data_IF_406944686190
#
_entry.id   IF_406944686190
#
_cell.length_a   1.000
_cell.length_b   1.000
_cell.length_c   1.000
_cell.angle_alpha   90.00
_cell.angle_beta   90.00
_cell.angle_gamma   90.00
#
_symmetry.space_group_name_H-M   'P 1'
#
loop_
_entity.id
_entity.type
_entity.pdbx_description
1 polymer ?
#
# COMPACT_ATOMS: atom_id res chain seq x y z
N UNK A 1 11.24 -23.22 6.70
CA UNK A 1 10.48 -21.86 7.74
C UNK A 1 8.32 -22.61 7.35
N UNK A 2 8.20 -21.95 8.25
CA UNK A 2 6.86 -21.64 8.02
C UNK A 2 5.95 -20.68 7.99
N UNK A 3 5.09 -20.24 7.25
CA UNK A 3 4.48 -18.94 7.56
C UNK A 3 3.39 -18.99 7.02
N UNK A 4 2.04 -17.99 8.44
CA UNK A 4 0.74 -17.82 8.41
C UNK A 4 0.46 -16.28 7.53
N UNK A 5 -0.14 -16.44 6.80
CA UNK A 5 -0.53 -15.29 5.78
C UNK A 5 -2.09 -15.02 5.68
N UNK A 6 -2.15 -14.20 6.69
CA UNK A 6 -3.94 -12.92 7.11
C UNK A 6 -4.37 -12.39 5.39
N UNK A 7 -4.91 -12.58 4.84
CA UNK A 7 -5.89 -12.15 3.83
C UNK A 7 -5.14 -12.55 2.63
N UNK A 8 -6.50 -13.70 2.52
CA UNK A 8 -6.33 -14.61 0.77
C UNK A 8 -6.60 -13.57 -0.71
N UNK A 9 -6.65 -12.71 -0.24
CA UNK A 9 -6.95 -11.38 -1.44
C UNK A 9 -6.03 -11.44 -2.80
N UNK A 10 -6.19 -10.67 -3.58
CA UNK A 10 -5.17 -10.30 -4.31
C UNK A 10 -4.12 -10.03 -4.03
N UNK A 11 -3.63 -8.99 -2.93
CA UNK A 11 -2.10 -8.61 -2.47
C UNK A 11 -1.77 -9.51 -2.26
N UNK A 12 -2.29 -10.85 -1.07
CA UNK A 12 -1.90 -12.00 -0.16
C UNK A 12 -1.48 -13.44 -1.51
N UNK A 13 -2.50 -13.38 -2.41
CA UNK A 13 -2.25 -14.35 -3.00
C UNK A 13 -1.25 -13.94 -4.36
N UNK A 14 -1.27 -12.35 -5.22
CA UNK A 14 -0.51 -12.03 -6.02
C UNK A 14 0.95 -11.54 -5.43
N UNK A 15 1.27 -11.50 -4.18
CA UNK A 15 2.65 -10.47 -4.05
C UNK A 15 3.25 -10.99 -2.69
N UNK A 16 2.50 -10.97 -1.71
CA UNK A 16 3.20 -11.39 -0.18
C UNK A 16 3.38 -12.81 -0.15
N UNK A 17 2.26 -13.52 -0.29
CA UNK A 17 2.32 -15.31 -0.02
C UNK A 17 2.76 -15.55 -1.42
N UNK A 18 2.63 -14.66 -2.76
CA UNK A 18 3.72 -15.13 -3.94
C UNK A 18 5.04 -15.33 -3.78
N UNK A 19 5.18 -14.53 -2.65
CA UNK A 19 7.17 -14.65 -2.29
C UNK A 19 7.77 -15.18 -1.38
N UNK A 20 6.50 -15.12 -0.47
CA UNK A 20 6.83 -16.45 0.64
C UNK A 20 6.61 -18.07 0.03
N UNK A 21 5.74 -18.26 -0.47
CA UNK A 21 5.97 -19.62 -1.30
C UNK A 21 7.07 -20.07 -2.59
N UNK A 22 7.23 -18.57 -3.24
CA UNK A 22 8.47 -18.59 -4.13
C UNK A 22 9.81 -19.21 -3.20
N UNK A 23 9.93 -19.12 -2.43
CA UNK A 23 10.93 -19.32 -1.13
C UNK A 23 11.12 -20.32 -0.84
N UNK A 24 9.78 -21.11 -1.24
CA UNK A 24 9.96 -22.42 -0.71
C UNK A 24 9.38 -22.49 0.90
N UNK A 25 8.72 -21.41 1.25
CA UNK A 25 8.20 -21.52 2.75
C UNK A 25 6.64 -22.89 2.86
N UNK A 26 6.57 -22.87 3.75
CA UNK A 26 5.32 -23.54 3.92
C UNK A 26 4.32 -22.71 4.19
N UNK A 27 3.56 -22.49 3.54
CA UNK A 27 2.56 -21.18 3.47
C UNK A 27 0.80 -21.19 3.82
N UNK A 28 0.29 -21.19 4.93
CA UNK A 28 -1.10 -21.15 5.16
C UNK A 28 -1.88 -19.78 4.81
N UNK A 29 -2.69 -19.71 4.29
CA UNK A 29 -3.07 -18.89 3.67
C UNK A 29 -4.40 -18.74 4.98
N UNK A 30 -4.89 -17.36 5.63
CA UNK A 30 -6.28 -16.95 6.37
C UNK A 30 -7.32 -16.16 6.00
N UNK A 31 -8.15 -16.16 5.94
CA UNK A 31 -9.14 -15.48 5.85
C UNK A 31 -10.39 -16.27 5.74
N UNK A 32 -11.72 -15.12 5.54
CA UNK A 32 -13.11 -15.29 6.06
C UNK A 32 -13.93 -15.81 4.95
N UNK A 33 -13.40 -15.65 2.93
CA UNK A 33 -14.08 -16.14 1.95
C UNK A 33 -13.57 -17.67 2.11
N UNK A 34 -14.97 -17.75 2.21
CA UNK A 34 -15.68 -19.58 2.42
C UNK A 34 -14.63 -20.00 0.69
N UNK A 35 -15.09 -19.25 -0.76
CA UNK A 35 -14.62 -20.02 -1.75
C UNK A 35 -13.16 -20.11 -1.93
N UNK A 36 -12.19 -18.84 -1.74
CA UNK A 36 -11.13 -18.82 -1.47
C UNK A 36 -10.37 -19.83 -0.92
N UNK A 37 -10.62 -20.54 0.11
CA UNK A 37 -10.49 -20.81 1.46
C UNK A 37 -10.53 -22.50 0.48
N UNK A 38 -11.79 -22.67 0.49
CA UNK A 38 -11.65 -23.97 -0.47
C UNK A 38 -11.32 -24.36 -1.96
N UNK A 39 -11.10 -23.36 -2.40
CA UNK A 39 -10.33 -23.28 -3.71
C UNK A 39 -8.75 -23.84 -3.40
N UNK A 40 -8.41 -23.04 -2.26
CA UNK A 40 -6.77 -23.07 -2.15
C UNK A 40 -6.44 -24.98 -1.23
N UNK A 41 -7.80 -25.13 -0.27
CA UNK A 41 -7.31 -26.38 0.04
C UNK A 41 -7.93 -27.63 -1.13
N UNK A 42 -8.36 -27.34 -2.32
CA UNK A 42 -8.87 -28.15 -3.12
C UNK A 42 -7.47 -28.58 -3.82
N UNK A 43 -7.02 -27.20 -4.36
CA UNK A 43 -6.04 -27.02 -5.83
C UNK A 43 -4.95 -27.33 -4.97
N UNK A 44 -4.44 -26.45 -3.71
CA UNK A 44 -3.11 -26.32 -3.42
C UNK A 44 -2.05 -25.65 -4.24
N UNK A 45 -2.63 -24.89 -5.14
CA UNK A 45 -1.84 -24.14 -5.98
C UNK A 45 -3.19 -23.21 -6.68
N UNK A 46 -2.81 -22.08 -7.46
CA UNK A 46 -3.05 -21.16 -8.26
C UNK A 46 -1.75 -20.26 -9.00
N UNK A 47 -2.78 -19.99 -10.43
CA UNK A 47 -1.98 -19.11 -11.20
C UNK A 47 -2.09 -17.82 -10.63
N UNK A 48 -0.73 -16.56 -11.21
CA UNK A 48 -0.50 -15.13 -11.15
C UNK A 48 -0.17 -14.94 -12.61
N UNK A 49 -0.83 -14.04 -12.84
CA UNK A 49 -0.47 -13.63 -14.12
C UNK A 49 0.50 -12.13 -13.80
N UNK A 50 2.02 -11.98 -14.18
CA UNK A 50 2.34 -11.62 -14.26
C UNK A 50 2.76 -10.56 -15.01
N UNK A 51 2.37 -9.09 -15.04
CA UNK A 51 2.45 -8.53 -16.58
C UNK A 51 3.38 -7.20 -16.67
N UNK A 52 3.51 -7.20 -17.72
CA UNK A 52 4.46 -6.03 -17.97
C UNK A 52 5.25 -5.43 -19.13
N UNK A 53 6.10 -5.79 -19.72
CA UNK A 53 6.98 -5.85 -20.62
C UNK A 53 6.62 -7.09 -21.51
N UNK A 54 6.31 -8.04 -20.54
CA UNK A 54 5.79 -9.76 -21.20
C UNK A 54 5.02 -9.84 -20.02
N UNK A 55 3.73 -10.70 -20.62
CA UNK A 55 3.20 -11.45 -19.71
C UNK A 55 2.95 -12.81 -19.69
N UNK A 56 3.00 -13.06 -18.16
CA UNK A 56 3.81 -14.99 -17.79
C UNK A 56 2.77 -15.03 -16.91
N UNK A 57 2.44 -16.19 -16.94
CA UNK A 57 1.61 -16.97 -16.16
C UNK A 57 2.85 -17.83 -14.68
N UNK A 58 2.72 -17.44 -13.68
CA UNK A 58 3.64 -18.16 -12.65
C UNK A 58 2.64 -19.30 -11.82
N UNK A 59 2.32 -20.41 -11.28
CA UNK A 59 1.91 -21.01 -11.02
C UNK A 59 2.50 -21.07 -8.94
N UNK A 60 1.90 -20.85 -8.62
CA UNK A 60 2.03 -20.94 -7.08
C UNK A 60 1.46 -22.06 -6.11
N UNK A 61 2.41 -23.03 -6.00
CA UNK A 61 1.93 -24.81 -5.56
C UNK A 61 2.46 -24.66 -3.62
N UNK A 62 1.59 -25.67 -3.13
CA UNK A 62 2.32 -26.49 -1.46
C UNK A 62 1.73 -25.05 -0.81
N UNK A 63 0.46 -24.70 -1.09
CA UNK A 63 -0.15 -23.98 -0.39
C UNK A 63 -1.63 -24.23 0.31
N UNK A 64 -1.80 -24.17 1.90
CA UNK A 64 -3.50 -24.20 2.68
C UNK A 64 -3.91 -22.96 2.54
N UNK A 65 -5.21 -23.12 2.97
CA UNK A 65 -6.10 -22.61 3.66
C UNK A 65 -6.51 -22.50 5.10
N UNK A 66 -6.84 -21.61 6.31
CA UNK A 66 -7.86 -21.48 7.46
C UNK A 66 -8.54 -20.95 7.28
N UNK A 67 -10.25 -20.88 8.16
CA UNK A 67 -11.29 -19.68 8.48
C UNK A 67 -10.27 -19.15 9.31
N UNK A 68 -10.09 -17.48 9.21
CA UNK A 68 -9.59 -16.62 10.42
C UNK A 68 -10.16 -16.27 11.17
N UNK A 69 -11.50 -16.45 11.52
CA UNK A 69 -12.42 -16.65 12.82
C UNK A 69 -12.74 -17.76 13.29
N UNK A 70 -12.09 -18.79 12.57
CA UNK A 70 -11.86 -20.40 13.46
C UNK A 70 -10.26 -20.32 14.64
N UNK A 71 -10.88 -20.96 15.43
CA UNK A 71 -10.03 -21.42 16.55
C UNK A 71 -8.69 -22.36 16.45
N UNK A 72 -9.11 -22.83 14.90
CA UNK A 72 -7.83 -23.66 14.02
C UNK A 72 -6.43 -22.91 13.91
N UNK A 73 -6.89 -21.29 13.81
CA UNK A 73 -5.60 -20.66 13.31
C UNK A 73 -4.79 -20.16 14.84
N UNK A 74 -5.21 -20.24 16.00
CA UNK A 74 -4.51 -20.54 17.12
C UNK A 74 -3.43 -21.32 17.53
N UNK A 75 -3.48 -22.93 17.19
CA UNK A 75 -2.15 -23.43 16.88
C UNK A 75 -1.61 -23.13 15.64
N UNK A 76 -1.69 -22.94 14.51
CA UNK A 76 -0.48 -22.30 13.53
C UNK A 76 0.06 -20.98 13.85
N UNK A 77 -0.29 -20.03 14.61
CA UNK A 77 0.23 -18.98 15.07
C UNK A 77 1.23 -19.42 16.17
N UNK A 78 1.18 -20.57 16.76
CA UNK A 78 1.83 -20.99 17.71
C UNK A 78 3.07 -21.95 17.74
N UNK A 79 2.96 -22.24 16.12
CA UNK A 79 4.15 -22.94 15.58
C UNK A 79 4.90 -22.60 14.53
N UNK A 80 4.17 -21.52 13.75
CA UNK A 80 4.60 -20.62 12.56
C UNK A 80 5.97 -19.71 12.88
N UNK A 81 6.61 -19.30 12.12
CA UNK A 81 8.33 -18.26 12.16
C UNK A 81 7.86 -17.40 11.82
N UNK A 82 6.71 -16.73 10.69
CA UNK A 82 6.08 -16.00 10.37
C UNK A 82 5.02 -15.70 10.05
N UNK A 83 4.32 -14.80 10.49
CA UNK A 83 2.73 -14.05 10.37
C UNK A 83 3.25 -13.40 9.59
N UNK A 84 2.62 -12.78 8.57
CA UNK A 84 1.83 -11.77 7.73
C UNK A 84 0.63 -11.33 7.09
N UNK A 85 0.52 -10.33 7.11
CA UNK A 85 -0.79 -9.49 7.37
C UNK A 85 -1.16 -8.74 5.60
N UNK A 86 -2.18 -8.82 4.85
CA UNK A 86 -2.73 -7.92 4.05
C UNK A 86 -4.20 -8.28 3.88
N UNK A 87 -4.46 -7.35 5.07
CA UNK A 87 -6.23 -7.32 5.20
C UNK A 87 -6.53 -6.19 4.89
N UNK A 88 -5.49 -4.47 5.11
CA UNK A 88 -6.14 -3.59 5.17
C UNK A 88 -6.45 -2.74 6.86
N UNK A 89 -6.78 -1.59 6.96
CA UNK A 89 -6.41 -1.25 8.50
C UNK A 89 -7.94 -1.44 9.68
N UNK A 90 -8.74 -1.51 8.75
CA UNK A 90 -10.07 -2.01 9.67
C UNK A 90 -9.89 -3.39 10.40
N UNK A 91 -9.00 -4.48 9.34
CA UNK A 91 -8.77 -5.91 9.69
C UNK A 91 -8.17 -5.89 10.32
N UNK A 92 -7.02 -5.34 10.29
CA UNK A 92 -5.63 -5.55 11.60
C UNK A 92 -6.01 -5.48 12.75
N UNK A 93 -7.12 -4.66 13.62
CA UNK A 93 -7.44 -4.93 14.45
C UNK A 93 -8.27 -5.99 14.95
N UNK A 94 -9.14 -6.35 14.05
CA UNK A 94 -10.35 -7.68 14.31
C UNK A 94 -9.27 -8.78 14.68
N UNK A 95 -8.07 -9.24 13.67
CA UNK A 95 -7.38 -10.33 13.98
C UNK A 95 -6.75 -10.34 15.25
N UNK A 96 -6.19 -8.79 15.44
CA UNK A 96 -5.41 -9.01 16.73
C UNK A 96 -5.98 -9.98 18.24
N UNK A 97 -7.08 -10.18 17.82
CA UNK A 97 -7.07 -11.08 19.08
C UNK A 97 -6.80 -12.71 19.21
N UNK A 98 -7.23 -12.72 17.84
CA UNK A 98 -6.92 -14.27 17.50
C UNK A 98 -4.98 -14.30 17.41
N UNK A 99 -4.18 -13.57 16.86
CA UNK A 99 -2.95 -13.48 17.01
C UNK A 99 -2.76 -13.63 18.49
N UNK A 100 -3.13 -12.58 19.34
CA UNK A 100 -2.88 -12.22 20.75
C UNK A 100 -2.96 -13.86 21.60
N UNK A 101 -4.72 -14.85 21.40
CA UNK A 101 -4.12 -15.96 22.08
C UNK A 101 -3.71 -17.26 20.94
N UNK A 102 -3.23 -17.15 19.88
CA UNK A 102 -2.05 -17.76 19.34
C UNK A 102 -0.82 -17.71 19.89
N UNK A 103 -0.27 -16.44 20.48
CA UNK A 103 0.67 -15.99 21.36
C UNK A 103 0.93 -16.64 22.51
N UNK A 104 -0.30 -16.55 23.32
CA UNK A 104 -0.59 -16.69 24.36
C UNK A 104 -0.06 -18.48 24.23
N UNK A 105 -1.00 -19.16 23.52
CA UNK A 105 -0.60 -20.84 23.62
C UNK A 105 0.88 -20.64 23.17
N UNK A 106 1.27 -20.23 22.44
CA UNK A 106 2.64 -20.56 22.06
C UNK A 106 4.08 -20.53 23.18
N UNK A 107 3.55 -19.26 24.21
CA UNK A 107 3.69 -18.79 25.56
C UNK A 107 4.17 -20.33 26.22
N UNK A 108 2.59 -20.99 26.25
CA UNK A 108 2.20 -21.40 27.16
C UNK A 108 3.03 -22.80 26.77
N UNK A 109 2.87 -23.49 25.72
CA UNK A 109 3.43 -24.45 24.89
C UNK A 109 5.04 -24.19 25.11
N UNK A 110 6.18 -23.67 25.91
CA UNK A 110 7.30 -23.30 26.16
C UNK A 110 7.50 -22.92 24.72
N UNK A 111 7.33 -22.59 23.95
CA UNK A 111 8.09 -22.17 22.60
C UNK A 111 8.81 -20.99 22.42
N UNK A 112 10.11 -21.31 22.28
CA UNK A 112 10.91 -19.69 22.77
C UNK A 112 11.85 -19.34 21.12
N UNK A 113 11.29 -20.34 20.21
CA UNK A 113 11.81 -19.73 18.97
C UNK A 113 11.35 -18.53 18.85
N UNK A 114 12.50 -17.90 17.70
CA UNK A 114 11.88 -16.32 17.76
C UNK A 114 10.66 -16.46 16.27
N UNK A 115 9.77 -15.76 16.34
CA UNK A 115 8.20 -15.55 15.53
C UNK A 115 8.61 -14.07 14.91
N UNK A 116 8.22 -13.48 13.71
CA UNK A 116 8.60 -12.41 13.43
C UNK A 116 6.86 -11.94 12.74
N UNK A 117 6.46 -11.05 13.08
CA UNK A 117 5.14 -10.37 12.24
C UNK A 117 5.21 -9.59 11.72
N UNK A 118 4.91 -9.32 10.41
CA UNK A 118 5.05 -8.66 9.34
C UNK A 118 3.92 -8.05 8.53
N UNK A 119 2.61 -6.59 9.09
CA UNK A 119 1.79 -6.10 7.97
C UNK A 119 1.93 -5.56 7.13
N UNK A 120 1.96 -6.07 5.70
CA UNK A 120 2.18 -5.61 4.78
C UNK A 120 1.05 -4.89 4.05
N UNK A 121 0.71 -3.92 4.61
CA UNK A 121 -0.13 -3.14 4.24
C UNK A 121 -0.16 -1.89 4.02
N UNK A 122 -1.27 -0.99 3.10
CA UNK A 122 -1.25 0.54 2.75
C UNK A 122 -1.03 1.14 3.47
N UNK A 123 0.24 1.22 4.64
CA UNK A 123 0.17 2.18 6.02
C UNK A 123 1.18 2.06 6.71
N UNK A 124 1.54 3.47 6.67
CA UNK A 124 2.78 3.71 7.75
C UNK A 124 2.98 2.84 8.77
N UNK A 125 4.10 2.23 8.94
CA UNK A 125 4.40 1.30 10.56
C UNK A 125 3.12 0.40 10.37
N UNK A 126 2.37 -0.15 9.74
CA UNK A 126 1.03 -1.05 10.08
C UNK A 126 1.06 -1.65 11.03
N UNK A 127 2.78 -2.91 11.17
CA UNK A 127 3.35 -3.84 12.19
C UNK A 127 2.88 -3.53 13.69
N UNK A 128 3.66 -2.23 13.80
CA UNK A 128 3.57 -0.78 15.03
C UNK A 128 2.35 -1.07 15.33
N UNK A 129 1.09 -0.62 14.67
CA UNK A 129 -0.25 -0.44 14.98
C UNK A 129 -1.08 -1.79 15.15
N UNK A 130 -0.75 -2.78 14.33
CA UNK A 130 -0.89 -4.28 14.97
C UNK A 130 -0.34 -4.70 16.56
N UNK A 131 0.40 -4.50 16.73
CA UNK A 131 1.18 -4.91 17.72
C UNK A 131 0.60 -3.57 19.15
N UNK A 132 -0.17 -3.17 18.73
CA UNK A 132 -0.57 -2.02 19.81
C UNK A 132 -2.20 -3.01 19.76
N UNK A 133 -2.64 -3.41 19.21
CA UNK A 133 -4.02 -4.03 19.08
C UNK A 133 -3.68 -5.21 20.05
N UNK A 134 -2.62 -5.81 19.36
CA UNK A 134 -2.27 -7.18 19.98
C UNK A 134 -2.04 -6.86 21.69
N UNK A 135 -1.00 -6.29 21.76
CA UNK A 135 -0.84 -5.71 23.23
C UNK A 135 -2.48 -5.86 24.44
N UNK A 136 -3.20 -5.50 23.96
CA UNK A 136 -4.79 -4.50 24.72
C UNK A 136 -5.09 -5.71 24.15
N UNK A 137 -4.94 -7.05 23.53
CA UNK A 137 -5.54 -8.06 23.81
C UNK A 137 -5.51 -9.22 24.49
N UNK A 138 -3.93 -9.26 24.32
CA UNK A 138 -3.35 -9.97 25.11
C UNK A 138 -2.96 -9.94 26.85
N UNK A 139 -3.02 -10.91 27.92
CA UNK A 139 -3.01 -10.54 29.22
C UNK A 139 -1.43 -10.08 29.05
N UNK A 140 -1.21 -9.59 30.81
CA UNK A 140 -0.05 -8.82 31.06
C UNK A 140 1.11 -9.99 31.22
N UNK A 141 0.58 -11.06 31.65
CA UNK A 141 1.25 -12.25 32.21
C UNK A 141 2.38 -12.45 31.11
N UNK A 142 1.68 -12.19 29.52
CA UNK A 142 2.50 -12.72 28.29
C UNK A 142 3.34 -11.89 27.74
N UNK A 143 3.45 -10.41 28.31
CA UNK A 143 4.01 -9.25 27.57
C UNK A 143 5.15 -9.17 28.02
N UNK A 144 6.45 -9.83 28.77
CA UNK A 144 7.63 -9.79 29.23
C UNK A 144 8.04 -10.93 27.89
N UNK A 145 7.25 -12.36 27.72
CA UNK A 145 7.72 -13.48 26.81
C UNK A 145 7.16 -12.26 25.53
N UNK A 146 6.59 -11.88 25.12
CA UNK A 146 6.09 -11.30 23.90
C UNK A 146 7.40 -10.33 23.49
N UNK A 147 7.57 -9.66 24.09
CA UNK A 147 9.11 -8.30 24.39
C UNK A 147 10.39 -9.35 23.82
N UNK A 148 10.44 -10.24 24.23
CA UNK A 148 11.68 -11.66 24.55
C UNK A 148 11.68 -12.14 23.14
N UNK A 149 10.81 -12.50 22.65
CA UNK A 149 10.33 -13.69 21.62
C UNK A 149 10.16 -13.19 20.22
N UNK A 150 9.07 -12.23 20.21
CA UNK A 150 8.64 -11.50 18.97
C UNK A 150 8.74 -10.40 18.49
N UNK A 151 9.11 -10.67 17.09
CA UNK A 151 9.56 -9.25 16.17
C UNK A 151 8.24 -9.40 15.28
N UNK A 152 7.68 -7.58 16.04
CA UNK A 152 7.06 -6.94 15.93
C UNK A 152 7.71 -6.15 14.01
N UNK A 153 7.59 -6.46 13.10
CA UNK A 153 8.92 -5.82 11.88
C UNK A 153 7.92 -4.85 10.73
N UNK A 154 8.00 -3.90 11.25
CA UNK A 154 7.38 -2.84 9.83
C UNK A 154 7.97 -2.81 8.15
N UNK A 155 6.83 -2.83 7.62
CA UNK A 155 7.03 -2.55 5.91
C UNK A 155 6.22 -1.59 5.38
N UNK A 156 7.19 -1.61 3.85
CA UNK A 156 6.84 -1.11 3.02
C UNK A 156 6.66 -1.66 1.70
N UNK A 157 5.51 -1.90 1.45
CA UNK A 157 4.99 -3.14 0.22
C UNK A 157 4.61 -1.90 -1.10
N UNK A 158 5.11 -2.14 -2.45
CA UNK A 158 4.85 -1.84 -3.48
C UNK A 158 4.21 -2.74 -4.46
N UNK A 159 3.19 -3.10 -5.10
CA UNK A 159 3.00 -3.80 -6.26
C UNK A 159 1.34 -3.22 -6.18
N UNK A 160 1.17 -3.03 -7.95
CA UNK A 160 -0.13 -2.46 -8.29
C UNK A 160 -0.73 -4.12 -9.06
N UNK A 161 -1.76 -4.19 -8.26
CA UNK A 161 -2.35 -5.29 -7.89
C UNK A 161 -3.66 -4.82 -8.55
N UNK A 162 -4.33 -4.72 -9.85
CA UNK A 162 -6.33 -4.09 -10.10
C UNK A 162 -6.56 -5.18 -10.01
N UNK A 163 -8.07 -5.11 -9.82
CA UNK A 163 -9.41 -6.03 -9.27
C UNK A 163 -9.02 -7.02 -10.31
N UNK A 164 -9.57 -8.26 -10.30
CA UNK A 164 -9.64 -9.21 -11.28
C UNK A 164 -10.48 -8.59 -12.19
N UNK A 165 -10.39 -9.34 -13.79
CA UNK A 165 -11.03 -8.87 -14.66
C UNK A 165 -12.19 -9.40 -14.82
N UNK A 166 -13.14 -8.44 -15.10
CA UNK A 166 -14.91 -9.15 -14.94
C UNK A 166 -14.94 -10.19 -16.30
N UNK A 167 -15.61 -11.43 -14.92
CA UNK A 167 -15.86 -12.32 -16.06
C UNK A 167 -14.22 -13.57 -15.54
N UNK A 168 -13.73 -13.36 -14.70
CA UNK A 168 -12.87 -14.04 -14.14
C UNK A 168 -13.21 -15.57 -13.46
N UNK A 169 -13.35 -16.72 -14.12
CA UNK A 169 -14.31 -17.54 -13.58
C UNK A 169 -13.31 -18.82 -12.33
N UNK A 170 -12.23 -18.24 -12.25
CA UNK A 170 -11.42 -18.48 -11.35
C UNK A 170 -11.39 -17.97 -9.91
N UNK A 171 -11.75 -18.41 -8.54
CA UNK A 171 -11.75 -17.49 -7.46
C UNK A 171 -9.95 -17.32 -7.24
N UNK A 172 -8.97 -17.82 -7.57
CA UNK A 172 -7.95 -17.85 -7.07
C UNK A 172 -6.64 -16.93 -8.22
N UNK A 173 -7.33 -17.12 -9.51
CA UNK A 173 -6.54 -16.18 -10.56
C UNK A 173 -6.13 -14.79 -10.27
N UNK A 174 -4.85 -14.52 -9.68
CA UNK A 174 -4.76 -12.94 -9.98
C UNK A 174 -3.88 -12.16 -10.81
N UNK A 175 -4.08 -11.13 -11.65
CA UNK A 175 -2.81 -10.47 -12.20
C UNK A 175 -1.97 -9.06 -11.31
N UNK A 176 -0.69 -9.23 -11.77
CA UNK A 176 0.27 -8.33 -11.24
C UNK A 176 1.10 -7.95 -11.86
N UNK A 177 1.31 -6.56 -11.68
CA UNK A 177 2.65 -5.89 -12.37
C UNK A 177 3.98 -7.04 -12.41
N UNK A 178 4.89 -6.69 -13.36
CA UNK A 178 6.36 -7.62 -12.76
C UNK A 178 6.86 -6.50 -11.73
N UNK A 179 7.20 -5.46 -11.77
CA UNK A 179 7.52 -5.09 -10.66
C UNK A 179 6.59 -5.31 -9.29
N UNK A 180 8.03 -5.65 -8.27
CA UNK A 180 7.35 -5.62 -6.57
C UNK A 180 8.41 -4.74 -5.93
N UNK A 181 7.83 -4.37 -4.62
CA UNK A 181 8.74 -4.26 -3.60
C UNK A 181 8.86 -4.20 -2.32
N UNK A 182 9.10 -5.17 -1.01
CA UNK A 182 8.58 -5.91 -0.20
C UNK A 182 10.03 -5.20 0.62
N UNK A 183 9.76 -3.90 1.38
CA UNK A 183 11.65 -3.93 2.06
C UNK A 183 10.76 -3.44 3.96
N UNK A 184 11.65 -4.10 4.44
CA UNK A 184 11.06 -4.54 5.85
C UNK A 184 12.62 -3.68 6.85
N UNK A 185 12.02 -3.57 7.86
CA UNK A 185 13.10 -3.09 9.20
C UNK A 185 13.94 -4.05 9.54
N UNK A 186 14.85 -4.18 9.28
CA UNK A 186 16.07 -4.99 10.05
C UNK A 186 16.51 -5.30 11.36
N UNK A 187 15.98 -3.98 11.72
CA UNK A 187 16.27 -3.56 13.28
C UNK A 187 15.05 -4.29 13.99
N UNK A 188 14.00 -4.55 13.61
CA UNK A 188 13.04 -5.18 14.49
C UNK A 188 12.56 -6.55 14.54
N UNK A 189 13.89 -7.09 13.90
CA UNK A 189 13.53 -8.80 14.06
C UNK A 189 14.11 -9.14 14.95
N UNK A 190 13.69 -10.37 15.88
CA UNK A 190 14.31 -11.22 16.66
C UNK A 190 14.49 -12.77 16.17
N UNK A 191 15.90 -13.11 16.11
CA UNK A 191 16.66 -14.07 15.85
C UNK A 191 17.10 -14.11 14.26
N UNK A 192 17.89 -14.95 13.52
CA UNK A 192 17.80 -14.70 12.39
C UNK A 192 16.97 -14.12 11.48
N UNK A 193 17.80 -13.59 10.63
CA UNK A 193 17.26 -12.42 9.56
C UNK A 193 16.91 -13.48 8.41
N UNK A 194 15.61 -13.68 7.61
CA UNK A 194 14.97 -14.44 6.63
C UNK A 194 15.69 -13.87 5.67
N UNK A 195 15.79 -14.90 4.39
CA UNK A 195 16.40 -14.96 2.73
C UNK A 195 15.19 -14.83 2.17
N UNK A 196 14.37 -14.16 2.15
CA UNK A 196 13.24 -13.96 1.03
C UNK A 196 13.35 -13.41 0.00
N UNK A 197 13.54 -14.08 -1.35
CA UNK A 197 14.02 -13.62 -2.71
C UNK A 197 12.55 -12.22 -2.72
N UNK A 198 13.00 -11.39 -3.22
CA UNK A 198 12.15 -9.98 -3.23
C UNK A 198 11.65 -9.37 -2.10
N UNK A 199 12.22 -10.06 -0.73
CA UNK A 199 12.24 -8.71 0.57
C UNK A 199 13.45 -8.27 0.52
N UNK A 200 13.44 -6.93 0.98
CA UNK A 200 14.86 -6.11 1.21
C UNK A 200 14.82 -5.89 2.63
N UNK A 201 16.44 -5.78 3.52
CA UNK A 201 15.89 -5.57 4.87
C UNK A 201 16.97 -4.28 4.60
N UNK A 202 16.26 -3.61 5.77
CA UNK A 202 17.14 -1.86 5.70
C UNK A 202 16.92 -1.42 7.11
N UNK A 203 17.58 -0.50 7.50
CA UNK A 203 17.73 0.26 8.74
C UNK A 203 16.79 1.67 8.86
N UNK A 204 16.46 1.72 7.84
CA UNK A 204 16.02 3.51 7.30
C UNK A 204 14.51 2.90 6.70
N UNK A 205 13.60 2.63 7.04
CA UNK A 205 12.29 2.19 6.46
C UNK A 205 11.76 3.43 6.26
N UNK A 206 11.60 4.67 6.66
CA UNK A 206 10.71 5.80 6.76
C UNK A 206 11.13 6.45 5.31
N UNK A 207 12.29 6.32 5.06
CA UNK A 207 12.93 6.83 4.08
C UNK A 207 12.42 6.21 2.40
N UNK A 208 12.04 4.84 2.70
CA UNK A 208 11.41 4.25 1.84
C UNK A 208 10.07 4.61 1.22
N UNK A 209 9.10 4.37 2.74
CA UNK A 209 7.48 4.74 2.40
C UNK A 209 7.61 6.02 2.36
N UNK A 210 8.30 7.16 2.60
CA UNK A 210 8.29 8.19 1.98
C UNK A 210 8.25 8.27 0.81
N UNK A 211 9.70 7.48 0.40
CA UNK A 211 9.94 7.78 -1.32
C UNK A 211 8.94 7.09 -1.95
N UNK A 212 8.13 6.08 -1.53
CA UNK A 212 6.95 5.38 -2.18
C UNK A 212 5.71 6.62 -2.34
N UNK A 213 5.59 7.18 -0.88
CA UNK A 213 4.34 7.79 -1.02
C UNK A 213 4.75 9.18 -1.87
N UNK A 214 5.93 9.54 -2.21
CA UNK A 214 5.99 10.86 -2.96
C UNK A 214 6.16 10.64 -4.18
N UNK A 215 6.31 9.84 -4.78
CA UNK A 215 6.53 9.03 -6.01
C UNK A 215 5.66 8.08 -6.84
N UNK A 216 5.54 7.26 -6.00
CA UNK A 216 4.71 6.17 -7.07
C UNK A 216 2.77 6.88 -6.76
N UNK A 217 2.68 6.74 -5.23
CA UNK A 217 1.75 6.80 -4.95
C UNK A 217 0.80 8.55 -5.69
N UNK A 218 2.10 9.56 -4.95
CA UNK A 218 1.56 11.10 -5.97
C UNK A 218 1.76 10.74 -7.33
N UNK A 219 2.29 10.64 -8.06
CA UNK A 219 2.02 10.44 -9.80
C UNK A 219 1.23 9.78 -10.11
N UNK A 220 0.66 8.45 -9.32
CA UNK A 220 -0.52 7.78 -9.47
C UNK A 220 -1.80 8.48 -9.14
N UNK A 221 -2.24 9.53 -8.24
CA UNK A 221 -3.07 9.85 -8.16
C UNK A 221 -3.32 10.96 -8.97
N UNK A 222 -2.42 12.18 -9.37
CA UNK A 222 -2.07 12.86 -10.33
C UNK A 222 -2.52 12.31 -11.50
N UNK A 223 -2.25 11.34 -11.97
CA UNK A 223 -2.33 10.92 -13.44
C UNK A 223 -4.04 10.90 -13.54
N UNK A 224 -4.61 9.74 -12.12
CA UNK A 224 -5.65 9.83 -12.22
C UNK A 224 -7.01 10.96 -12.18
N UNK A 225 -6.33 11.82 -11.32
CA UNK A 225 -7.42 12.94 -11.72
C UNK A 225 -7.36 13.91 -12.53
N UNK A 226 -5.99 13.79 -13.27
CA UNK A 226 -5.98 14.68 -14.53
C UNK A 226 -5.96 13.98 -15.65
N UNK A 227 -5.88 12.35 -16.21
CA UNK A 227 -6.48 11.55 -16.42
C UNK A 227 -8.17 11.83 -16.57
N UNK A 228 -9.05 11.58 -15.61
CA UNK A 228 -10.60 11.74 -15.34
C UNK A 228 -11.12 12.79 -15.93
N UNK A 229 -10.14 14.00 -15.47
CA UNK A 229 -10.79 15.75 -16.37
C UNK A 229 -10.50 15.44 -17.77
N UNK A 230 -9.08 14.71 -18.17
CA UNK A 230 -9.08 14.67 -19.98
C UNK A 230 -10.34 13.87 -20.41
N UNK A 231 -10.97 12.73 -19.95
CA UNK A 231 -11.64 11.98 -20.21
C UNK A 231 -10.98 10.40 -20.40
N UNK A 232 -10.06 10.74 -20.13
CA UNK A 232 -9.03 9.14 -20.39
C UNK A 232 -9.85 8.07 -19.59
N UNK A 233 -9.95 6.98 -19.95
CA UNK A 233 -10.12 5.81 -19.02
C UNK A 233 -9.43 5.25 -17.99
N UNK A 234 -8.25 4.91 -18.57
CA UNK A 234 -6.92 4.19 -18.21
C UNK A 234 -6.58 4.90 -17.28
N UNK A 235 -5.19 4.86 -16.32
CA UNK A 235 -3.72 5.23 -16.19
C UNK A 235 -3.03 5.24 -16.86
N UNK A 236 -3.06 4.30 -18.04
CA UNK A 236 -2.21 3.86 -19.23
C UNK A 236 -2.56 5.15 -20.09
N UNK A 237 -3.85 5.34 -20.27
CA UNK A 237 -4.34 6.39 -21.45
C UNK A 237 -4.19 7.87 -20.74
N UNK A 238 -3.98 7.90 -20.06
CA UNK A 238 -4.03 9.30 -19.04
C UNK A 238 -2.40 9.33 -19.34
N UNK A 239 -1.72 8.70 -18.90
CA UNK A 239 -0.07 8.84 -18.58
C UNK A 239 0.29 8.63 -20.00
N UNK A 240 0.07 8.25 -20.95
CA UNK A 240 0.35 8.86 -22.65
C UNK A 240 0.36 9.78 -23.27
N UNK A 241 -0.68 10.88 -22.72
CA UNK A 241 -0.35 11.93 -23.16
C UNK A 241 0.50 12.70 -22.69
N UNK A 242 0.85 13.51 -23.40
CA UNK A 242 2.30 14.08 -23.38
C UNK A 242 1.56 15.08 -21.83
N UNK A 243 1.05 15.84 -21.78
CA UNK A 243 0.48 17.40 -21.35
C UNK A 243 0.04 17.20 -19.93
N UNK A 244 -0.37 15.57 -19.60
CA UNK A 244 -0.35 14.88 -18.31
C UNK A 244 0.95 14.30 -18.20
N UNK A 245 1.56 13.64 -18.45
CA UNK A 245 2.89 13.38 -18.52
C UNK A 245 3.50 14.52 -18.00
N UNK A 246 4.11 15.21 -18.69
CA UNK A 246 4.88 16.63 -18.10
C UNK A 246 4.46 16.93 -16.82
N UNK A 247 2.90 16.89 -16.49
CA UNK A 247 2.94 17.35 -14.84
C UNK A 247 2.68 16.13 -14.13
N UNK A 248 2.75 14.80 -13.85
CA UNK A 248 3.09 13.81 -13.56
C UNK A 248 4.68 13.25 -13.38
N UNK A 249 5.46 14.00 -14.19
CA UNK A 249 6.73 13.50 -13.91
C UNK A 249 7.27 14.75 -13.17
N UNK A 250 6.81 15.97 -13.27
CA UNK A 250 7.78 17.25 -12.72
C UNK A 250 6.97 17.25 -11.55
N UNK A 251 5.44 16.51 -11.11
CA UNK A 251 5.05 16.62 -9.50
C UNK A 251 5.86 15.76 -9.02
N UNK A 252 6.61 14.26 -9.71
CA UNK A 252 7.44 13.84 -8.96
C UNK A 252 8.75 13.83 -8.92
N UNK A 253 9.02 14.98 -9.56
CA UNK A 253 10.54 15.35 -9.61
C UNK A 253 10.86 16.74 -8.59
N UNK A 254 9.77 17.35 -8.33
CA UNK A 254 9.20 18.26 -7.36
C UNK A 254 9.50 17.55 -5.44
N UNK A 255 8.64 16.39 -5.64
CA UNK A 255 8.59 16.00 -4.37
C UNK A 255 10.23 14.50 -3.95
N UNK A 256 10.36 14.40 -5.13
CA UNK A 256 11.55 13.47 -4.93
C UNK A 256 12.84 14.50 -4.99
N UNK A 257 12.94 16.04 -4.81
CA UNK A 257 14.00 16.71 -4.24
C UNK A 257 13.66 17.04 -3.01
N UNK A 258 12.61 17.18 -2.30
CA UNK A 258 12.18 17.01 -1.18
C UNK A 258 12.83 15.73 -0.54
N UNK A 259 12.62 14.45 -1.29
CA UNK A 259 13.28 12.95 -0.74
C UNK A 259 14.82 12.86 -0.77
N UNK A 260 15.66 13.65 -1.87
CA UNK A 260 16.97 14.10 -1.72
C UNK A 260 17.50 14.59 -0.32
N UNK A 261 17.48 15.92 -0.38
CA UNK A 261 17.29 16.64 0.73
C UNK A 261 16.98 15.75 2.08
N UNK A 262 15.81 15.49 2.12
CA UNK A 262 15.36 14.75 3.90
C UNK A 262 16.46 13.12 4.06
N UNK A 263 16.56 12.16 2.77
CA UNK A 263 16.77 10.85 3.58
C UNK A 263 17.71 10.68 2.55
N UNK A 264 18.94 11.57 1.55
CA UNK A 264 20.20 11.69 1.12
C UNK A 264 20.29 10.35 0.28
N UNK A 265 18.82 10.44 -0.76
CA UNK A 265 18.68 9.15 -1.76
C UNK A 265 19.93 10.22 -3.01
N UNK A 266 20.29 9.09 -3.27
CA UNK A 266 21.11 9.50 -4.89
C UNK A 266 20.48 9.74 -5.89
N UNK A 267 20.92 11.23 -6.34
CA UNK A 267 19.94 11.72 -7.42
C UNK A 267 19.54 11.05 -8.63
N UNK A 268 20.72 10.46 -9.42
CA UNK A 268 20.38 9.55 -10.56
C UNK A 268 19.66 8.48 -9.95
N UNK A 269 19.82 7.46 -8.87
CA UNK A 269 18.97 6.49 -8.81
C UNK A 269 17.47 6.83 -8.76
N UNK A 270 17.52 8.06 -7.98
CA UNK A 270 15.83 8.82 -7.90
C UNK A 270 15.26 9.25 -9.44
N UNK A 271 16.25 9.61 -10.44
CA UNK A 271 15.76 10.41 -11.86
C UNK A 271 15.28 8.71 -12.11
N UNK A 272 16.18 7.51 -12.18
CA UNK A 272 16.11 5.93 -12.51
C UNK A 272 14.76 5.62 -11.57
N UNK A 273 14.55 5.60 -10.77
CA UNK A 273 13.52 5.33 -9.77
C UNK A 273 12.40 6.14 -10.57
N UNK A 274 12.00 7.49 -11.04
CA UNK A 274 11.03 7.96 -11.57
C UNK A 274 10.36 7.72 -12.73
N UNK A 275 11.41 7.22 -13.36
CA UNK A 275 11.45 6.67 -15.02
C UNK A 275 10.64 5.29 -14.85
N UNK A 276 11.05 4.89 -13.99
CA UNK A 276 10.46 2.87 -13.47
C UNK A 276 9.14 3.11 -13.47
N UNK A 277 8.74 4.55 -12.69
CA UNK A 277 7.37 4.55 -12.10
C UNK A 277 6.99 5.00 -13.58
N UNK A 278 7.01 5.44 -13.94
CA UNK A 278 5.85 5.99 -15.64
C UNK A 278 6.21 4.81 -16.18
N UNK A 279 7.17 3.98 -16.95
CA UNK A 279 7.30 2.99 -17.16
C UNK A 279 5.71 2.09 -16.33
N UNK A 280 6.01 1.68 -15.29
CA UNK A 280 5.00 1.11 -14.91
C UNK A 280 3.30 2.07 -14.80
N UNK A 281 2.90 2.92 -15.02
CA UNK A 281 2.30 3.40 -15.34
C UNK A 281 1.79 2.83 -16.58
N UNK A 282 2.29 2.50 -17.80
CA UNK A 282 2.33 2.79 -19.05
C UNK A 282 2.28 1.22 -19.33
N UNK A 283 2.36 0.36 -18.48
CA UNK A 283 1.44 -1.41 -18.18
C UNK A 283 0.61 -1.47 -19.87
N UNK A 284 0.77 -2.08 -20.73
CA UNK A 284 -0.52 -2.31 -21.45
C UNK A 284 -1.73 -3.29 -21.02
N UNK A 285 -1.09 -4.18 -19.80
CA UNK A 285 -2.31 -5.36 -19.73
C UNK A 285 -2.44 -4.94 -18.18
N UNK A 286 -2.67 -3.25 -17.72
CA UNK A 286 -3.51 -3.16 -16.42
C UNK A 286 -4.37 -2.08 -16.94
N UNK A 287 -5.18 -2.82 -16.95
CA UNK A 287 -6.53 -2.05 -17.32
C UNK A 287 -7.00 -0.81 -16.28
N UNK A 288 -6.00 -0.03 -15.43
CA UNK A 288 -6.22 0.34 -14.07
C UNK A 288 -6.90 1.75 -14.10
N UNK A 289 -8.22 1.49 -14.10
CA UNK A 289 -9.42 2.73 -14.20
C UNK A 289 -8.68 4.32 -13.74
N UNK A 290 -8.69 4.84 -14.05
CA UNK A 290 -8.74 6.12 -13.45
C UNK A 290 -10.12 6.61 -12.16
N UNK A 291 -10.80 6.01 -12.22
CA UNK A 291 -11.84 6.22 -10.77
C UNK A 291 -11.91 5.63 -9.90
N UNK A 292 -11.26 4.30 -10.38
CA UNK A 292 -10.44 3.12 -9.01
C UNK A 292 -9.21 3.77 -8.30
N UNK A 293 -8.29 4.93 -9.08
CA UNK A 293 -7.57 4.98 -8.44
C UNK A 293 -7.76 6.21 -8.20
N UNK A 294 -7.95 7.10 -8.66
CA UNK A 294 -8.61 8.41 -7.88
C UNK A 294 -9.67 8.91 -6.41
N UNK A 295 -10.45 7.27 -6.63
CA UNK A 295 -11.25 7.48 -5.40
C UNK A 295 -10.64 7.57 -3.98
N UNK A 296 -11.32 8.01 -2.94
CA UNK A 296 -11.06 8.27 -1.85
C UNK A 296 -10.48 10.14 -1.87
N UNK A 297 -10.77 11.13 -2.44
CA UNK A 297 -10.05 12.14 -2.63
C UNK A 297 -9.56 13.14 -1.04
N UNK A 298 -10.44 13.01 -0.37
CA UNK A 298 -10.31 13.42 1.08
C UNK A 298 -9.28 13.05 1.79
N UNK A 299 -9.12 11.68 1.86
CA UNK A 299 -7.89 11.09 2.37
C UNK A 299 -6.49 11.59 1.73
N UNK A 300 -6.65 11.29 0.54
CA UNK A 300 -5.46 11.85 -0.99
C UNK A 300 -5.04 12.75 -0.88
N UNK A 301 -6.04 13.99 -0.06
CA UNK A 301 -6.03 15.55 0.19
C UNK A 301 -5.55 16.31 1.41
N UNK A 302 -5.29 14.94 2.26
CA UNK A 302 -5.15 15.10 3.58
C UNK A 302 -3.44 15.48 3.86
N UNK A 303 -3.05 16.35 5.23
CA UNK A 303 -2.37 17.08 5.53
C UNK A 303 -0.86 15.98 5.48
N UNK A 304 -1.06 14.66 5.73
CA UNK A 304 -0.03 13.72 5.90
C UNK A 304 -0.12 12.57 4.53
N UNK A 305 -0.48 12.66 3.66
CA UNK A 305 -0.90 11.81 2.19
C UNK A 305 -0.59 12.79 1.02
N UNK A 306 -0.04 12.02 0.07
CA UNK A 306 0.62 11.88 -1.49
C UNK A 306 0.48 12.91 -1.79
N UNK A 307 -0.15 14.52 -1.55
CA UNK A 307 -0.58 15.81 -2.20
C UNK A 307 0.32 16.39 -1.47
N UNK A 308 -0.36 16.56 -0.23
CA UNK A 308 -0.18 17.93 0.78
C UNK A 308 1.32 17.82 1.36
N UNK A 309 1.81 16.45 2.16
CA UNK A 309 2.86 16.24 2.54
C UNK A 309 4.16 16.71 2.35
N UNK A 310 4.26 16.50 0.57
CA UNK A 310 5.26 16.78 -0.16
C UNK A 310 5.38 18.15 -0.65
N UNK A 311 3.89 18.87 -0.84
CA UNK A 311 4.18 20.04 -0.87
C UNK A 311 4.32 20.94 0.67
N UNK A 312 4.23 20.42 1.39
CA UNK A 312 4.32 20.87 2.53
C UNK A 312 6.33 20.73 2.39
N UNK A 313 6.81 19.63 2.07
CA UNK A 313 8.32 19.80 2.36
C UNK A 313 8.95 20.29 1.29
N UNK A 314 7.81 20.74 0.05
CA UNK A 314 8.59 22.11 -1.02
C UNK A 314 8.90 23.24 -0.50
N UNK A 315 7.81 23.71 0.52
CA UNK A 315 7.98 24.90 1.24
C UNK A 315 9.03 24.69 2.45
N UNK A 316 9.12 23.98 3.03
CA UNK A 316 10.21 23.57 3.75
C UNK A 316 11.65 23.29 3.85
N UNK A 317 11.91 23.11 2.67
CA UNK A 317 13.05 23.50 1.79
C UNK A 317 13.30 24.41 0.97
N UNK A 318 12.43 25.30 0.45
CA UNK A 318 12.47 26.69 -0.69
C UNK A 318 12.62 25.95 -2.08
N UNK A 319 11.68 24.71 -2.32
CA UNK A 319 12.16 24.36 -3.62
C UNK A 319 10.59 24.45 -4.50
N UNK A 320 10.87 24.29 -5.70
CA UNK A 320 9.42 24.60 -6.84
C UNK A 320 8.21 23.35 -6.47
N UNK A 321 7.15 23.47 -6.33
CA UNK A 321 5.96 23.00 -5.84
C UNK A 321 5.06 23.26 -7.40
N UNK A 322 5.37 23.58 -8.68
CA UNK A 322 4.08 24.18 -9.57
C UNK A 322 3.34 22.52 -10.01
N UNK A 323 3.93 21.73 -10.05
CA UNK A 323 3.03 20.41 -10.96
C UNK A 323 2.44 19.77 -9.30
N UNK A 324 2.94 19.74 -7.99
CA UNK A 324 1.70 19.38 -6.81
C UNK A 324 1.06 20.25 -7.08
N UNK A 325 1.12 21.82 -6.97
CA UNK A 325 -0.18 22.83 -7.22
C UNK A 325 -1.62 22.09 -8.14
N UNK A 326 -0.63 21.87 -9.43
CA UNK A 326 -1.74 21.11 -10.36
C UNK A 326 -2.26 20.00 -10.17
N UNK A 327 -1.15 19.24 -9.37
CA UNK A 327 -2.31 17.98 -9.21
C UNK A 327 -3.18 18.28 -7.58
N UNK A 328 -2.99 19.10 -7.09
CA UNK A 328 -3.79 19.15 -5.74
C UNK A 328 -5.29 20.04 -6.83
N UNK A 329 -5.07 20.66 -7.78
CA UNK A 329 -6.29 21.30 -8.37
C UNK A 329 -7.24 20.44 -8.98
N UNK A 330 -6.33 19.54 -9.65
CA UNK A 330 -7.09 18.46 -10.23
C UNK A 330 -7.73 16.73 -9.16
N UNK A 331 -7.28 17.29 -8.34
CA UNK A 331 -8.16 16.42 -7.22
C UNK A 331 -9.32 17.09 -6.49
N UNK A 332 -8.99 18.52 -6.67
CA UNK A 332 -10.32 19.15 -6.07
C UNK A 332 -11.73 19.20 -7.05
N UNK A 333 -10.87 18.91 -8.54
CA UNK A 333 -11.95 18.72 -9.83
C UNK A 333 -12.74 16.90 -9.81
N UNK A 334 -12.04 16.08 -8.66
CA UNK A 334 -12.74 14.86 -9.07
C UNK A 334 -13.58 14.70 -8.73
N UNK A 335 -14.95 14.03 -9.17
CA UNK A 335 -16.35 13.07 -9.36
C UNK A 335 -16.20 12.31 -9.51
N UNK A 336 -17.56 11.39 -8.59
CA UNK A 336 -17.68 9.80 -8.81
C UNK A 336 -18.86 10.06 -7.89
N UNK A 337 -19.95 8.97 -8.13
CA UNK A 337 -20.94 9.22 -7.76
C UNK A 337 -20.86 7.86 -7.08
N UNK A 338 -20.34 6.99 -6.98
CA UNK A 338 -19.65 5.81 -6.41
C UNK A 338 -19.07 5.78 -4.73
N UNK A 339 -18.58 7.43 -4.35
CA UNK A 339 -17.18 7.80 -4.64
C UNK A 339 -17.74 8.20 -2.82
N UNK A 340 -18.01 8.15 -1.57
CA UNK A 340 -18.52 9.19 -0.58
C UNK A 340 -17.57 10.50 -0.68
N UNK A 341 -16.56 10.06 -0.80
CA UNK A 341 -15.82 11.34 -0.26
C UNK A 341 -15.77 12.40 -1.67
N UNK A 342 -15.63 11.64 -3.00
CA UNK A 342 -15.72 12.50 -3.85
C UNK A 342 -17.55 13.44 -4.02
N UNK A 343 -18.31 12.62 -3.04
CA UNK A 343 -19.38 13.44 -3.07
C UNK A 343 -19.92 14.65 -1.85
N UNK A 344 -18.72 14.31 -1.13
CA UNK A 344 -18.95 14.73 -0.01
C UNK A 344 -17.72 16.08 -0.29
N UNK A 345 -16.63 15.94 -0.86
CA UNK A 345 -15.49 16.89 -1.72
C UNK A 345 -16.75 17.97 -2.44
N UNK A 346 -17.41 17.24 -3.44
CA UNK A 346 -18.15 18.73 -4.33
C UNK A 346 -18.93 19.05 -3.55
N UNK A 347 -19.61 18.73 -2.65
CA UNK A 347 -20.59 19.29 -1.39
C UNK A 347 -20.16 20.56 -0.72
N UNK A 348 -18.99 19.95 -0.31
CA UNK A 348 -17.77 21.20 0.41
C UNK A 348 -17.72 22.77 -0.50
N UNK A 349 -17.03 21.95 -1.59
CA UNK A 349 -16.71 22.92 -2.96
C UNK A 349 -17.93 24.06 -3.10
N UNK A 350 -18.82 23.53 -3.18
CA UNK A 350 -20.10 24.34 -3.65
C UNK A 350 -20.57 24.94 -2.04
N UNK A 351 -20.56 25.01 -0.74
CA UNK A 351 -20.96 25.24 -0.02
C UNK A 351 -19.65 26.66 0.31
N UNK A 352 -18.73 25.87 0.72
CA UNK A 352 -18.04 26.98 1.00
C UNK A 352 -16.81 27.42 0.14
N UNK A 353 -16.86 26.93 -1.28
CA UNK A 353 -15.47 27.58 -2.25
C UNK A 353 -14.65 26.82 -1.93
N UNK A 354 -13.59 27.01 -2.95
CA UNK A 354 -12.55 25.89 -3.28
C UNK A 354 -11.46 26.60 -2.07
N UNK A 355 -11.21 27.87 -1.57
CA UNK A 355 -10.62 27.66 -0.59
C UNK A 355 -10.55 27.42 0.61
N UNK A 356 -11.74 27.65 1.29
CA UNK A 356 -12.34 27.12 2.46
C UNK A 356 -12.13 25.70 2.40
N UNK A 357 -12.50 25.16 1.22
CA UNK A 357 -12.75 23.39 1.20
C UNK A 357 -10.72 23.23 1.29
N UNK A 358 -10.50 23.47 0.62
CA UNK A 358 -8.84 22.82 0.49
C UNK A 358 -8.56 23.34 2.13
N UNK A 359 -8.44 24.32 2.70
CA UNK A 359 -7.94 24.59 3.71
C UNK A 359 -8.62 23.58 5.00
N UNK A 360 -9.70 23.37 5.09
CA UNK A 360 -9.92 22.57 5.58
C UNK A 360 -9.72 21.41 5.52
N UNK A 361 -9.79 20.53 4.08
CA UNK A 361 -8.96 18.85 3.64
C UNK A 361 -7.72 18.89 4.04
N UNK A 362 -7.06 19.57 3.54
CA UNK A 362 -5.32 19.86 3.70
C UNK A 362 -4.84 19.73 4.90
N UNK A 363 -5.72 20.60 5.88
CA UNK A 363 -4.61 21.49 7.05
C UNK A 363 -3.70 22.54 6.54
N UNK A 364 -3.99 23.28 5.66
CA UNK A 364 -3.57 24.66 5.50
C UNK A 364 -4.03 25.95 5.52
N UNK A 365 -3.32 26.72 5.97
CA UNK A 365 -3.53 27.69 6.09
C UNK A 365 -4.66 28.43 5.15
N UNK A 366 -5.54 28.70 5.53
CA UNK A 366 -6.52 29.39 4.39
C UNK A 366 -5.77 31.01 3.93
N UNK A 367 -5.76 31.46 3.83
CA UNK A 367 -4.75 32.83 3.39
C UNK A 367 -3.26 32.44 2.72
N UNK A 368 -2.70 31.28 3.39
CA UNK A 368 -1.17 31.06 2.97
C UNK A 368 -1.01 30.99 1.13
N UNK A 369 0.03 31.79 0.64
CA UNK A 369 0.25 31.49 -0.76
C UNK A 369 0.05 30.41 -1.46
N UNK A 370 0.20 29.35 -0.79
CA UNK A 370 0.06 27.48 -1.47
C UNK A 370 -1.40 27.60 -1.46
N UNK A 371 -2.25 28.00 -0.88
CA UNK A 371 -3.91 28.07 -0.56
C UNK A 371 -4.08 28.73 -2.19
N UNK A 372 -3.86 29.81 -2.28
CA UNK A 372 -4.00 30.82 -3.50
C UNK A 372 -3.85 30.64 -4.66
N UNK A 373 -2.45 29.64 -4.82
CA UNK A 373 -1.77 29.04 -5.92
C UNK A 373 -2.58 27.97 -6.61
N UNK A 374 -2.87 27.02 -5.41
CA UNK A 374 -4.13 26.13 -6.03
C UNK A 374 -5.18 26.21 -6.25
N UNK A 375 -6.10 27.34 -5.78
CA UNK A 375 -7.27 27.73 -5.82
C UNK A 375 -6.96 28.59 -7.05
N UNK A 376 -5.95 29.15 -7.43
CA UNK A 376 -5.96 29.84 -8.97
C UNK A 376 -5.69 28.99 -10.15
N UNK A 377 -5.13 27.87 -9.38
CA UNK A 377 -5.06 26.75 -10.39
C UNK A 377 -6.08 25.77 -11.17
N UNK A 378 -6.84 25.80 -9.58
CA UNK A 378 -8.52 25.46 -9.99
C UNK A 378 -9.14 25.75 -10.25
N UNK A 379 -9.42 27.55 -10.68
CA UNK A 379 -10.34 28.24 -11.24
C UNK A 379 -9.64 27.83 -13.30
N UNK A 380 -8.28 28.12 -12.91
CA UNK A 380 -7.90 27.80 -14.72
C UNK A 380 -8.18 26.55 -15.56
N UNK A 381 -8.51 25.53 -14.39
CA UNK A 381 -9.22 24.39 -14.66
C UNK A 381 -10.61 24.17 -15.00
N UNK A 382 -11.45 25.45 -14.58
CA UNK A 382 -12.90 24.70 -14.63
C UNK A 382 -13.32 25.28 -15.91
#
# INVERSE_FOLDING_TARGET
MKALHFGAGNIGRGFIGKLLADAGIELVFADVNQTVLDALNARHEYPVHVVGEQANVDIVTGVSAVNSTSDDIIPLIAEVDLVTTAVGPQILERIATSVAKGLAKRSDNGNVQPLNIIACENMVRGTSQLKQHVLQALPSQYHAWLEAHVGFVDSAVDRIVPPSEAGSEDPLEVTVETFSEWIVDKTQFKGDLPTIPGMELTDNLMAFVERKLFTLNTGHAITAYLGQRAGHQTIRDAILDEGIRAVVQGAMEESGAVLIKRYGFDADKHAAYIQKILGRFENPYLKDDVERVGRQPLRKLSAGDRLIKPTLGTLEYGLPHANLVKGIAAAMHYHSDQDPQAQELAALLAEKGPQATLAQVSGLEADSEIVKEAVSAWHAMA
#
